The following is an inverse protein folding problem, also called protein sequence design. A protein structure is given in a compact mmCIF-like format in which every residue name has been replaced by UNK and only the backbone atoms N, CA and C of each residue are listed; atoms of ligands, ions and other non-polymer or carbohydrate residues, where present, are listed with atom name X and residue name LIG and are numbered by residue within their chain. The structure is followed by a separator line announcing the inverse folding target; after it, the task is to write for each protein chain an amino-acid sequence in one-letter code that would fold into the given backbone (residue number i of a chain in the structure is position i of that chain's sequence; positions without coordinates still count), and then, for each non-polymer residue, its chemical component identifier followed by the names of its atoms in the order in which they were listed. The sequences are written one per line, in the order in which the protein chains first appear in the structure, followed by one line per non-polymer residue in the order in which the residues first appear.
data_IF_386445990686
#
_entry.id   IF_386445990686
#
_cell.length_a   1.000
_cell.length_b   1.000
_cell.length_c   1.000
_cell.angle_alpha   90.00
_cell.angle_beta   90.00
_cell.angle_gamma   90.00
#
_symmetry.space_group_name_H-M   'P 1'
#
loop_
_entity.id
_entity.type
_entity.pdbx_description
1 polymer ?
#
# COMPACT_ATOMS: atom_id res chain seq x y z
N UNK A 1 -32.53 10.15 42.21
CA UNK A 1 -33.38 10.84 43.07
C UNK A 1 -32.11 12.08 43.13
N UNK A 2 -32.10 13.00 42.74
CA UNK A 2 -31.89 14.93 42.41
C UNK A 2 -30.64 15.08 42.25
N UNK A 3 -30.44 15.77 41.51
CA UNK A 3 -31.01 17.45 41.12
C UNK A 3 -31.42 18.17 39.86
N UNK A 4 -32.37 18.54 39.56
CA UNK A 4 -32.55 19.87 39.13
C UNK A 4 -31.69 20.87 38.24
N UNK A 5 -32.63 21.05 37.24
CA UNK A 5 -32.29 21.50 35.77
C UNK A 5 -32.93 23.41 36.40
N UNK A 6 -31.90 24.78 36.34
CA UNK A 6 -32.49 25.63 36.47
C UNK A 6 -32.52 26.04 34.87
N UNK A 7 -34.16 26.45 34.81
CA UNK A 7 -34.43 27.19 33.31
C UNK A 7 -33.74 28.60 33.82
N UNK A 8 -32.73 29.02 32.65
CA UNK A 8 -32.67 30.36 32.28
C UNK A 8 -33.17 30.70 31.26
N UNK A 9 -34.42 31.83 31.45
CA UNK A 9 -35.13 32.50 30.35
C UNK A 9 -34.37 33.83 30.14
N UNK A 10 -33.44 33.75 28.86
CA UNK A 10 -32.81 34.77 28.06
C UNK A 10 -33.45 35.22 27.09
N UNK A 11 -34.03 36.61 27.22
CA UNK A 11 -34.38 37.45 25.95
C UNK A 11 -33.29 37.64 25.10
N UNK A 12 -33.34 36.81 23.60
CA UNK A 12 -32.20 37.36 23.12
C UNK A 12 -32.31 37.96 22.16
N UNK A 13 -32.26 39.36 21.70
CA UNK A 13 -32.06 39.89 20.72
C UNK A 13 -31.64 39.42 19.49
N UNK A 14 -32.66 39.48 18.51
CA UNK A 14 -32.26 38.42 17.14
C UNK A 14 -31.30 39.37 16.18
N UNK A 15 -29.76 38.87 16.64
CA UNK A 15 -29.33 39.28 15.72
C UNK A 15 -29.39 38.64 14.83
N UNK A 16 -29.75 39.19 13.21
CA UNK A 16 -29.89 38.24 11.89
C UNK A 16 -28.86 37.68 11.43
N UNK A 17 -28.06 37.03 11.96
CA UNK A 17 -26.51 36.53 11.11
C UNK A 17 -26.92 35.89 9.42
N UNK A 18 -26.69 37.35 9.27
CA UNK A 18 -26.13 37.04 7.57
C UNK A 18 -25.45 35.74 7.34
N UNK A 19 -26.11 34.47 7.05
CA UNK A 19 -25.10 33.82 6.30
C UNK A 19 -24.78 34.34 5.38
N UNK A 20 -23.40 34.26 4.66
CA UNK A 20 -22.92 34.58 3.46
C UNK A 20 -23.37 33.06 2.58
N UNK A 21 -24.14 33.34 1.12
CA UNK A 21 -24.36 32.34 0.49
C UNK A 21 -23.66 31.21 0.26
N UNK A 22 -23.83 30.24 0.93
CA UNK A 22 -22.47 29.33 0.69
C UNK A 22 -22.12 28.75 -0.33
N UNK A 23 -21.30 28.64 -1.03
CA UNK A 23 -21.35 28.29 -2.51
C UNK A 23 -21.71 26.67 -2.32
N UNK A 24 -22.54 26.66 -3.75
CA UNK A 24 -22.63 25.01 -3.30
C UNK A 24 -21.68 24.35 -3.53
N UNK A 25 -21.06 23.38 -2.53
CA UNK A 25 -19.83 22.32 -2.49
C UNK A 25 -20.55 21.30 -3.16
N UNK A 26 -20.00 20.72 -4.37
CA UNK A 26 -20.22 19.02 -4.23
C UNK A 26 -18.99 17.90 -4.53
N UNK A 27 -19.08 17.04 -4.08
CA UNK A 27 -17.64 15.82 -4.57
C UNK A 27 -18.29 14.77 -5.59
N UNK A 28 -17.19 14.38 -6.33
CA UNK A 28 -17.61 13.54 -7.77
C UNK A 28 -16.12 12.53 -7.25
N UNK A 29 -16.26 11.48 -7.47
CA UNK A 29 -15.62 10.53 -7.62
C UNK A 29 -14.86 10.33 -8.77
N UNK A 30 -13.89 10.52 -9.16
CA UNK A 30 -13.70 10.56 -10.85
C UNK A 30 -12.58 9.77 -11.32
N UNK A 31 -11.80 8.62 -10.08
CA UNK A 31 -10.92 7.37 -10.18
C UNK A 31 -11.64 6.20 -9.07
N UNK A 32 -12.21 5.46 -9.22
CA UNK A 32 -12.50 4.04 -8.15
C UNK A 32 -12.09 2.51 -8.50
N UNK A 33 -10.61 2.89 -7.72
CA UNK A 33 -10.46 1.57 -7.93
C UNK A 33 -10.37 0.65 -6.28
N UNK A 34 -11.18 1.01 -6.04
CA UNK A 34 -11.60 0.21 -4.65
C UNK A 34 -12.16 1.26 -3.14
N UNK A 35 -11.98 0.49 -2.08
CA UNK A 35 -12.22 1.42 -0.92
C UNK A 35 -11.29 2.35 -0.84
N UNK A 36 -11.67 3.52 -0.20
CA UNK A 36 -11.02 4.51 0.58
C UNK A 36 -9.69 4.52 1.59
N UNK A 37 -10.18 3.41 2.42
CA UNK A 37 -9.12 2.86 3.14
C UNK A 37 -8.54 1.81 2.95
N UNK A 38 -8.23 1.47 2.04
CA UNK A 38 -7.39 0.34 0.77
C UNK A 38 -6.51 1.21 -0.40
N UNK A 39 -6.84 2.55 -0.49
CA UNK A 39 -6.56 3.42 -1.55
C UNK A 39 -5.74 4.18 -1.22
N UNK A 40 -4.75 4.91 -2.08
CA UNK A 40 -4.14 6.22 -2.08
C UNK A 40 -5.31 7.35 -2.17
N UNK A 41 -5.95 7.89 -1.62
CA UNK A 41 -7.30 9.15 -2.06
C UNK A 41 -6.51 10.23 -2.74
N UNK A 42 -6.36 10.67 -3.82
CA UNK A 42 -5.71 12.00 -4.32
C UNK A 42 -7.52 12.85 -4.35
N UNK A 43 -7.30 14.03 -3.97
CA UNK A 43 -8.55 15.05 -3.60
C UNK A 43 -7.91 16.21 -4.61
N UNK A 44 -9.07 16.54 -5.75
CA UNK A 44 -8.58 17.92 -6.43
C UNK A 44 -9.40 19.14 -5.92
N UNK A 45 -9.39 20.00 -6.30
CA UNK A 45 -9.92 21.40 -5.71
C UNK A 45 -10.10 22.12 -6.38
N UNK A 46 -11.25 22.99 -6.76
CA UNK A 46 -11.57 23.85 -7.79
C UNK A 46 -11.10 25.72 -7.20
N UNK A 47 -9.80 26.20 -7.77
CA UNK A 47 -10.09 27.71 -7.43
C UNK A 47 -9.91 28.29 -8.78
N UNK A 48 -11.09 29.83 -8.29
CA UNK A 48 -10.88 30.50 -9.67
C UNK A 48 -11.94 30.17 -10.66
N UNK A 49 -12.38 29.03 -10.17
CA UNK A 49 -13.73 28.61 -11.44
C UNK A 49 -14.84 28.84 -10.65
N UNK A 50 -16.29 29.88 -11.70
CA UNK A 50 -17.24 30.56 -11.60
C UNK A 50 -18.18 29.32 -11.44
N UNK A 51 -19.58 29.71 -10.90
CA UNK A 51 -20.55 28.24 -10.65
C UNK A 51 -20.81 27.77 -12.54
N UNK A 52 -20.45 28.50 -13.66
CA UNK A 52 -20.98 28.03 -14.68
C UNK A 52 -19.58 27.69 -15.31
N UNK A 53 -18.28 27.23 -14.63
CA UNK A 53 -17.12 27.10 -15.57
C UNK A 53 -16.68 25.25 -14.64
N UNK A 54 -17.46 25.38 -13.71
CA UNK A 54 -17.07 23.66 -12.84
C UNK A 54 -17.57 22.22 -13.68
N UNK A 55 -18.04 22.51 -14.71
CA UNK A 55 -18.13 21.20 -15.56
C UNK A 55 -16.58 21.36 -16.11
N UNK A 56 -15.98 22.44 -16.62
CA UNK A 56 -13.95 22.90 -17.39
C UNK A 56 -13.42 22.33 -16.30
N UNK A 57 -13.75 22.69 -14.95
CA UNK A 57 -13.04 22.35 -13.65
C UNK A 57 -12.62 20.46 -13.56
N UNK A 58 -14.23 20.07 -13.77
CA UNK A 58 -13.87 18.83 -14.08
C UNK A 58 -13.08 18.04 -14.86
N UNK A 59 -13.37 18.59 -15.99
CA UNK A 59 -12.09 18.84 -17.35
C UNK A 59 -11.18 18.31 -16.99
N UNK A 60 -10.62 20.01 -16.25
CA UNK A 60 -9.06 19.83 -15.83
C UNK A 60 -8.89 18.72 -15.22
N UNK A 61 -9.54 18.40 -13.89
CA UNK A 61 -9.49 17.40 -12.64
C UNK A 61 -8.76 16.46 -13.55
N UNK A 62 -9.59 15.54 -14.37
CA UNK A 62 -9.58 14.45 -15.73
C UNK A 62 -8.56 13.97 -15.92
N UNK A 63 -8.58 15.07 -16.89
CA UNK A 63 -6.89 15.49 -17.73
C UNK A 63 -5.74 15.36 -16.92
N UNK A 64 -5.31 16.28 -15.80
CA UNK A 64 -4.45 16.30 -14.94
C UNK A 64 -4.34 14.92 -13.57
N UNK A 65 -5.44 14.25 -13.80
CA UNK A 65 -5.32 12.75 -12.99
C UNK A 65 -4.93 11.94 -13.95
N UNK A 66 -5.34 11.81 -15.17
CA UNK A 66 -4.82 11.12 -16.28
C UNK A 66 -3.11 11.12 -16.79
N UNK A 67 -2.74 12.58 -16.51
CA UNK A 67 -1.46 12.67 -16.57
C UNK A 67 -0.21 12.22 -15.57
N UNK A 68 -0.75 12.51 -14.42
CA UNK A 68 -0.29 11.89 -13.07
C UNK A 68 -0.14 10.56 -13.07
N UNK A 69 -0.93 9.90 -13.12
CA UNK A 69 -1.34 8.53 -13.41
C UNK A 69 -0.67 7.85 -14.93
N UNK A 70 0.07 8.76 -15.74
CA UNK A 70 0.98 8.19 -16.77
C UNK A 70 2.36 8.11 -16.84
N UNK A 71 2.72 9.23 -15.17
CA UNK A 71 4.32 9.43 -15.33
C UNK A 71 4.98 7.87 -14.16
N UNK A 72 6.06 7.36 -14.44
CA UNK A 72 6.52 6.33 -12.85
C UNK A 72 7.14 7.40 -12.39
N UNK A 73 6.88 6.54 -11.18
CA UNK A 73 6.83 5.21 -10.49
C UNK A 73 4.92 5.15 -10.92
N UNK A 74 4.41 6.40 -10.39
CA UNK A 74 2.92 6.13 -10.33
C UNK A 74 1.92 5.44 -11.36
N UNK A 75 2.46 5.32 -12.57
CA UNK A 75 1.69 4.75 -13.61
C UNK A 75 1.80 2.99 -13.48
N UNK A 76 2.87 2.57 -12.55
CA UNK A 76 2.95 1.33 -12.40
C UNK A 76 2.05 0.78 -11.04
N UNK A 77 1.44 1.87 -10.75
CA UNK A 77 0.48 1.44 -9.20
C UNK A 77 -0.73 2.27 -9.13
N UNK A 78 -1.10 2.61 -10.43
CA UNK A 78 -2.51 3.02 -10.87
C UNK A 78 -3.74 2.49 -10.24
N UNK A 79 -3.47 1.44 -9.59
CA UNK A 79 -4.40 0.76 -9.36
C UNK A 79 -4.89 0.49 -7.58
N UNK A 80 -3.41 1.51 -7.33
CA UNK A 80 -3.59 1.49 -5.82
C UNK A 80 -3.79 3.22 -5.23
N UNK A 81 -4.75 3.81 -6.32
CA UNK A 81 -5.00 5.34 -6.05
C UNK A 81 -6.68 5.32 -6.42
N UNK A 82 -7.15 6.26 -5.49
CA UNK A 82 -8.67 6.88 -5.98
C UNK A 82 -8.30 8.18 -5.90
N UNK A 83 -9.53 8.88 -6.76
CA UNK A 83 -9.47 10.55 -7.19
C UNK A 83 -10.63 10.81 -6.56
N UNK A 84 -10.80 11.93 -6.49
CA UNK A 84 -12.16 13.16 -5.55
C UNK A 84 -11.95 13.88 -6.47
N UNK A 85 -13.31 14.78 -6.98
CA UNK A 85 -12.87 16.34 -7.25
C UNK A 85 -13.82 17.23 -6.34
N UNK A 86 -13.05 18.00 -5.77
CA UNK A 86 -14.50 18.95 -4.80
C UNK A 86 -14.62 19.68 -5.40
N UNK A 87 -15.72 20.10 -5.85
CA UNK A 87 -16.07 21.64 -6.68
C UNK A 87 -16.35 22.22 -5.87
N UNK A 88 -15.82 23.60 -6.05
CA UNK A 88 -16.11 25.08 -4.83
C UNK A 88 -16.38 26.25 -6.00
N UNK A 89 -17.52 27.07 -6.36
CA UNK A 89 -17.41 28.25 -7.14
C UNK A 89 -16.39 29.04 -6.25
N UNK A 90 -15.95 29.79 -6.91
CA UNK A 90 -15.39 31.51 -6.89
C UNK A 90 -16.78 32.50 -7.51
N UNK A 91 -15.95 33.78 -6.98
CA UNK A 91 -17.24 34.83 -7.15
C UNK A 91 -16.07 35.27 -8.78
N UNK A 92 -15.21 35.20 -8.94
CA UNK A 92 -14.33 35.52 -9.95
C UNK A 92 -13.46 34.94 -10.58
N UNK A 93 -13.03 34.74 -12.13
CA UNK A 93 -12.76 33.63 -12.82
C UNK A 93 -11.19 33.78 -12.55
N UNK A 94 -10.28 33.10 -12.41
CA UNK A 94 -8.53 33.79 -12.03
C UNK A 94 -7.94 33.61 -10.97
N UNK A 95 -7.03 34.47 -10.50
CA UNK A 95 -6.57 34.70 -9.14
C UNK A 95 -5.57 35.92 -9.67
N UNK A 96 -5.07 36.18 -8.24
CA UNK A 96 -4.56 37.58 -7.79
C UNK A 96 -3.43 37.83 -8.55
N UNK A 97 -3.18 38.58 -9.56
CA UNK A 97 -1.26 39.35 -9.67
C UNK A 97 -1.55 40.87 -9.24
N UNK A 98 -0.81 40.74 -8.06
CA UNK A 98 -0.27 42.02 -7.27
C UNK A 98 0.59 42.55 -8.10
N UNK A 99 1.69 42.62 -8.86
CA UNK A 99 2.44 43.06 -9.42
C UNK A 99 1.60 43.79 -11.03
N UNK A 100 0.38 43.28 -11.46
CA UNK A 100 -0.17 43.63 -12.54
C UNK A 100 -1.70 44.17 -12.08
N UNK A 101 -1.61 44.22 -10.40
CA UNK A 101 -2.91 45.50 -9.70
C UNK A 101 -4.00 44.23 -10.56
N UNK A 102 -4.20 43.39 -10.65
CA UNK A 102 -5.19 42.40 -10.74
C UNK A 102 -5.63 41.51 -9.51
N UNK A 103 -6.75 41.84 -8.81
CA UNK A 103 -7.16 40.90 -7.45
C UNK A 103 -8.65 40.57 -8.38
N UNK A 104 -8.85 39.59 -7.47
CA UNK A 104 -9.60 38.57 -7.96
C UNK A 104 -10.51 37.94 -6.48
N UNK A 105 -11.79 37.61 -6.50
CA UNK A 105 -12.45 37.37 -4.89
C UNK A 105 -13.09 35.74 -5.43
N UNK A 106 -11.87 35.24 -5.13
CA UNK A 106 -12.05 33.76 -6.12
C UNK A 106 -12.25 32.88 -4.24
N UNK A 107 -12.57 31.44 -3.88
CA UNK A 107 -12.44 30.73 -2.84
C UNK A 107 -11.39 30.21 -1.73
N UNK A 108 -10.38 29.83 -2.37
CA UNK A 108 -9.14 30.15 -1.45
C UNK A 108 -8.29 31.54 -1.85
N UNK A 109 -8.47 32.31 -1.76
CA UNK A 109 -7.85 33.69 -2.01
C UNK A 109 -6.16 32.97 -2.64
N UNK A 110 -6.33 32.47 -3.46
CA UNK A 110 -5.02 32.17 -4.35
C UNK A 110 -4.38 33.67 -5.33
N UNK A 111 -2.77 33.50 -5.12
CA UNK A 111 -2.36 34.78 -5.35
C UNK A 111 -1.10 34.35 -6.00
N UNK A 112 -0.92 34.95 -6.93
CA UNK A 112 0.85 35.07 -7.97
C UNK A 112 1.94 35.71 -7.10
N UNK A 113 2.76 36.34 -7.47
CA UNK A 113 3.53 37.08 -6.47
C UNK A 113 3.89 36.87 -5.10
N UNK A 114 3.96 35.70 -4.87
CA UNK A 114 4.19 35.24 -2.96
C UNK A 114 5.29 35.35 -3.20
N UNK A 115 6.24 36.19 -1.75
CA UNK A 115 7.64 36.04 -1.83
C UNK A 115 8.42 36.92 -2.60
N UNK A 116 7.70 37.89 -3.50
CA UNK A 116 8.59 38.15 -4.48
C UNK A 116 8.91 37.23 -5.29
N UNK A 117 8.43 35.89 -5.79
CA UNK A 117 8.54 35.31 -6.97
C UNK A 117 7.60 35.72 -7.56
N UNK A 118 7.39 35.65 -8.81
CA UNK A 118 6.51 36.48 -9.45
C UNK A 118 5.80 34.90 -9.76
N UNK A 119 5.99 33.72 -10.47
CA UNK A 119 5.58 32.48 -10.84
C UNK A 119 4.62 31.40 -9.40
N UNK A 120 5.21 32.01 -8.39
CA UNK A 120 4.70 31.44 -6.77
C UNK A 120 3.28 31.86 -6.62
N UNK A 121 3.10 30.89 -6.64
CA UNK A 121 0.95 30.61 -7.03
C UNK A 121 0.86 29.93 -5.69
N UNK A 122 0.54 30.28 -4.57
CA UNK A 122 -0.01 30.28 -2.89
C UNK A 122 -1.27 30.95 -2.86
N UNK A 123 -2.10 30.15 -1.64
CA UNK A 123 -3.15 30.30 -0.69
C UNK A 123 -2.86 31.06 0.49
N UNK A 124 -3.35 31.75 1.21
CA UNK A 124 -3.59 31.82 2.62
C UNK A 124 -2.78 30.77 3.53
N UNK A 125 -2.06 30.64 4.52
CA UNK A 125 -1.33 31.65 4.79
C UNK A 125 -0.10 32.39 3.92
N UNK A 126 0.19 33.44 3.00
CA UNK A 126 1.26 33.95 2.74
C UNK A 126 1.79 35.44 3.10
N UNK A 127 2.76 36.10 2.23
CA UNK A 127 2.93 37.06 2.76
C UNK A 127 1.79 38.76 2.71
N UNK A 128 0.95 37.96 1.54
CA UNK A 128 0.03 39.10 1.24
C UNK A 128 -1.18 39.16 2.30
N UNK A 129 -1.31 37.60 2.62
CA UNK A 129 -2.89 37.16 3.41
C UNK A 129 -2.23 36.79 4.53
N UNK A 130 -1.95 36.67 5.79
CA UNK A 130 -1.41 36.13 7.07
C UNK A 130 -2.37 34.82 7.06
N UNK A 131 -3.90 34.86 7.01
CA UNK A 131 -4.52 34.61 7.53
C UNK A 131 -4.95 32.42 7.49
N UNK A 132 -4.57 32.09 8.08
CA UNK A 132 -4.62 30.32 7.65
C UNK A 132 -6.36 29.98 7.73
N UNK A 133 -7.30 30.83 7.91
CA UNK A 133 -8.72 30.81 7.51
C UNK A 133 -8.99 30.94 6.21
N UNK A 134 -8.38 31.58 5.76
CA UNK A 134 -8.42 32.69 4.37
C UNK A 134 -8.29 31.60 3.12
N UNK A 135 -7.35 30.82 3.33
CA UNK A 135 -7.08 30.15 2.32
C UNK A 135 -6.95 28.21 2.70
N UNK A 136 -5.56 28.11 2.77
CA UNK A 136 -5.29 26.42 3.66
C UNK A 136 -6.63 26.02 4.75
N UNK A 137 -7.00 26.69 5.89
CA UNK A 137 -8.30 26.38 6.57
C UNK A 137 -9.21 26.21 5.90
N UNK A 138 -9.60 26.75 4.54
CA UNK A 138 -10.93 26.12 4.05
C UNK A 138 -10.75 25.27 3.22
N UNK A 139 -9.57 24.54 2.91
CA UNK A 139 -9.22 23.19 2.48
C UNK A 139 -9.14 22.45 2.85
N UNK A 140 -8.81 22.63 4.31
CA UNK A 140 -8.76 21.06 5.27
C UNK A 140 -9.87 20.96 5.83
N UNK A 141 -10.60 22.30 6.17
CA UNK A 141 -12.40 21.89 6.60
C UNK A 141 -13.27 21.65 5.83
N UNK A 142 -12.79 21.50 4.19
CA UNK A 142 -13.77 20.95 3.27
C UNK A 142 -13.52 19.51 3.10
N UNK A 143 -11.90 19.08 3.26
CA UNK A 143 -11.85 17.73 3.31
C UNK A 143 -12.09 17.04 4.66
N UNK A 144 -11.75 17.77 5.36
CA UNK A 144 -12.48 17.06 6.90
C UNK A 144 -14.39 16.58 6.95
N UNK A 145 -14.71 17.74 6.11
CA UNK A 145 -16.32 17.34 5.83
C UNK A 145 -16.85 16.60 4.51
N UNK A 146 -16.26 16.60 3.90
CA UNK A 146 -16.37 15.79 2.43
C UNK A 146 -15.28 14.67 2.09
N UNK A 147 -14.12 14.58 2.09
CA UNK A 147 -13.14 13.60 2.07
C UNK A 147 -11.86 13.43 3.38
N UNK A 148 -12.46 12.57 4.47
CA UNK A 148 -11.57 12.93 5.92
C UNK A 148 -10.28 11.84 5.22
N UNK A 149 -10.48 10.96 4.55
CA UNK A 149 -9.53 9.90 4.22
C UNK A 149 -8.44 10.23 2.80
N UNK A 150 -8.42 11.81 2.75
CA UNK A 150 -7.62 12.46 1.76
C UNK A 150 -5.91 11.53 2.12
N UNK A 151 -4.84 11.28 1.21
CA UNK A 151 -3.56 11.04 1.50
C UNK A 151 -2.92 12.44 0.99
N UNK A 152 -3.51 12.94 -0.46
CA UNK A 152 -2.64 13.73 -1.47
C UNK A 152 -4.13 14.80 -1.57
N UNK A 153 -3.39 15.79 -1.86
CA UNK A 153 -4.75 17.20 -2.10
C UNK A 153 -3.89 17.97 -3.06
N UNK A 154 -4.70 18.41 -4.11
CA UNK A 154 -4.42 19.15 -5.05
C UNK A 154 -5.28 20.22 -5.27
N UNK A 155 -4.53 21.56 -5.61
CA UNK A 155 -5.50 23.05 -5.85
C UNK A 155 -5.33 22.79 -7.12
N UNK A 156 -6.42 23.35 -8.16
CA UNK A 156 -6.46 23.62 -9.43
C UNK A 156 -6.75 25.00 -9.17
N UNK A 157 -5.50 25.91 -9.93
CA UNK A 157 -5.86 27.53 -10.46
C UNK A 157 -6.34 27.05 -11.72
N UNK A 158 -7.72 28.06 -11.89
CA UNK A 158 -8.29 28.25 -13.35
C UNK A 158 -7.54 29.47 -13.81
N UNK A 159 -6.22 29.97 -14.00
CA UNK A 159 -5.40 31.05 -14.38
C UNK A 159 -4.54 30.30 -15.06
N UNK A 160 -4.38 31.24 -16.46
CA UNK A 160 -3.40 30.36 -17.93
C UNK A 160 -1.75 31.06 -17.21
N UNK A 161 -1.80 31.69 -16.50
CA UNK A 161 -0.50 32.04 -16.20
C UNK A 161 0.39 30.67 -15.78
N UNK A 162 2.00 30.53 -15.70
CA UNK A 162 2.54 30.04 -15.40
C UNK A 162 2.92 29.94 -13.69
N UNK A 163 2.36 29.02 -12.83
CA UNK A 163 2.73 29.57 -11.99
C UNK A 163 2.14 27.39 -10.94
N UNK A 164 3.19 27.42 -9.30
CA UNK A 164 2.47 26.27 -8.64
C UNK A 164 3.41 26.59 -7.83
N UNK A 165 3.18 25.40 -6.63
CA UNK A 165 3.71 25.07 -5.59
C UNK A 165 3.76 24.12 -4.49
N UNK A 166 4.50 23.76 -4.03
CA UNK A 166 4.51 22.03 -3.60
C UNK A 166 3.88 22.32 -1.90
N UNK A 167 4.06 21.23 -1.39
CA UNK A 167 3.83 21.39 -0.11
C UNK A 167 2.63 20.44 0.78
N UNK A 168 1.82 20.87 1.67
CA UNK A 168 0.89 20.00 2.43
C UNK A 168 -0.33 20.13 1.22
N UNK A 169 -0.49 21.18 0.25
CA UNK A 169 -1.02 21.11 -0.58
C UNK A 169 -0.67 21.53 -2.07
N UNK A 170 -0.61 20.40 -3.63
CA UNK A 170 -0.25 20.61 -4.23
C UNK A 170 -0.97 21.34 -5.31
N UNK A 171 0.12 22.91 -5.17
CA UNK A 171 -1.17 23.86 -6.08
C UNK A 171 -0.35 24.25 -7.49
N UNK A 172 -1.23 24.41 -8.75
CA UNK A 172 -0.60 24.20 -10.07
C UNK A 172 -2.23 25.16 -10.65
N UNK A 173 -1.19 26.28 -11.46
CA UNK A 173 -2.19 26.69 -12.36
C UNK A 173 -2.72 25.86 -13.60
N UNK A 174 -3.38 26.33 -14.64
CA UNK A 174 -3.99 26.25 -15.72
C UNK A 174 -3.40 26.57 -17.21
N UNK A 175 -1.73 26.94 -16.85
CA UNK A 175 -0.82 26.78 -18.09
C UNK A 175 -0.84 25.55 -18.73
N UNK A 176 -0.32 25.51 -20.22
CA UNK A 176 0.18 24.31 -20.68
C UNK A 176 0.88 23.07 -20.52
N UNK A 177 2.10 23.97 -19.60
CA UNK A 177 3.13 23.11 -18.26
C UNK A 177 2.03 22.52 -17.14
N UNK A 178 0.67 22.63 -16.61
CA UNK A 178 -0.06 22.47 -15.63
C UNK A 178 0.29 20.61 -15.24
N UNK A 179 0.03 19.73 -16.35
CA UNK A 179 0.77 18.53 -16.15
C UNK A 179 1.88 18.57 -15.78
N UNK A 180 3.18 18.89 -15.91
CA UNK A 180 4.21 18.73 -15.55
C UNK A 180 4.48 19.23 -14.40
N UNK A 181 3.75 20.52 -13.54
CA UNK A 181 3.66 21.46 -12.66
C UNK A 181 3.26 20.20 -11.62
N UNK A 182 2.07 19.49 -11.79
CA UNK A 182 1.36 18.81 -11.10
C UNK A 182 1.73 18.07 -10.06
N UNK A 183 2.47 17.30 -11.24
CA UNK A 183 3.70 15.75 -11.28
C UNK A 183 4.83 16.26 -10.30
N UNK A 184 5.42 17.17 -10.62
CA UNK A 184 6.57 18.25 -9.27
C UNK A 184 6.21 18.31 -8.17
N UNK A 185 5.01 18.99 -8.23
CA UNK A 185 4.11 19.49 -6.80
C UNK A 185 3.97 18.42 -5.68
N UNK A 186 3.42 17.06 -6.38
CA UNK A 186 2.78 15.62 -5.67
C UNK A 186 4.56 15.24 -5.48
N UNK A 187 5.33 15.52 -6.28
CA UNK A 187 6.72 15.34 -6.19
C UNK A 187 7.17 15.67 -4.28
N UNK A 188 7.12 17.01 -4.20
CA UNK A 188 7.08 17.48 -2.53
C UNK A 188 5.62 16.79 -1.67
N UNK A 189 4.23 16.74 -2.01
CA UNK A 189 3.62 16.45 -1.15
C UNK A 189 3.29 15.16 -0.71
N UNK A 190 3.99 14.38 -1.89
CA UNK A 190 3.60 12.58 -1.58
C UNK A 190 4.94 11.60 -1.54
N UNK A 191 5.87 12.43 -1.82
CA UNK A 191 7.41 11.88 -1.80
C UNK A 191 8.62 12.20 -1.00
N UNK A 192 7.88 13.78 -0.37
CA UNK A 192 9.10 14.47 0.60
C UNK A 192 9.94 15.12 -0.42
N UNK A 193 10.07 15.14 -1.64
CA UNK A 193 11.27 15.76 -2.29
C UNK A 193 11.20 17.01 -2.00
N UNK A 194 12.83 17.20 -2.33
CA UNK A 194 13.08 18.79 -1.84
C UNK A 194 13.59 18.88 -3.61
N UNK A 195 13.28 20.59 -3.64
CA UNK A 195 13.86 20.72 -5.34
C UNK A 195 15.39 20.22 -5.71
N UNK A 196 15.44 20.01 -6.69
CA UNK A 196 16.70 19.65 -7.18
C UNK A 196 17.39 21.06 -8.11
N UNK A 197 16.75 21.93 -8.26
CA UNK A 197 17.39 23.22 -8.73
C UNK A 197 18.29 24.14 -7.82
N UNK A 198 19.06 25.01 -7.94
CA UNK A 198 19.95 25.97 -7.13
C UNK A 198 19.58 27.10 -7.02
N UNK A 199 18.77 27.54 -8.12
CA UNK A 199 18.58 29.35 -7.73
C UNK A 199 17.43 29.30 -6.91
N UNK A 200 17.27 30.51 -6.15
CA UNK A 200 16.55 31.08 -5.09
C UNK A 200 15.01 30.74 -5.32
N UNK A 201 14.29 30.24 -4.25
CA UNK A 201 12.62 29.49 -4.25
C UNK A 201 12.75 29.54 -2.91
N UNK A 202 12.83 29.14 -2.35
CA UNK A 202 12.51 28.29 -1.00
C UNK A 202 13.52 27.93 0.48
N UNK A 203 13.17 27.13 0.91
CA UNK A 203 13.93 26.69 2.61
C UNK A 203 14.58 25.57 1.79
N UNK A 204 16.16 25.74 2.16
CA UNK A 204 16.77 24.48 1.64
C UNK A 204 16.93 23.72 3.05
N UNK A 205 16.04 22.00 3.27
CA UNK A 205 15.58 20.93 3.54
C UNK A 205 16.31 20.01 2.85
N UNK A 206 16.96 18.66 4.21
CA UNK A 206 17.24 17.32 3.73
C UNK A 206 16.03 16.61 3.53
N UNK A 207 15.79 16.14 2.73
CA UNK A 207 14.87 15.27 1.59
C UNK A 207 16.09 14.05 0.87
N UNK A 208 14.61 12.76 1.02
CA UNK A 208 15.19 11.95 -0.11
C UNK A 208 15.75 12.29 -1.11
N UNK A 209 16.02 13.46 -2.13
CA UNK A 209 17.01 13.27 -3.46
C UNK A 209 17.56 14.64 -2.83
N UNK A 210 17.53 15.63 -1.58
CA UNK A 210 18.55 16.70 -1.68
C UNK A 210 19.24 16.23 -0.26
N UNK A 211 20.33 16.66 0.10
CA UNK A 211 21.57 16.75 1.37
C UNK A 211 22.56 17.94 1.35
N UNK A 212 23.03 17.99 2.46
CA UNK A 212 24.27 18.22 2.38
C UNK A 212 25.57 17.58 2.87
N UNK A 213 25.38 15.91 2.97
CA UNK A 213 26.13 15.07 3.37
C UNK A 213 26.74 14.68 2.06
N UNK A 214 28.18 15.00 2.19
CA UNK A 214 28.77 14.50 0.97
C UNK A 214 30.34 13.51 1.44
N UNK A 215 30.42 12.61 2.47
CA UNK A 215 30.84 11.49 2.78
C UNK A 215 29.48 10.21 2.07
N UNK A 216 30.50 9.52 1.62
CA UNK A 216 30.11 8.61 0.59
C UNK A 216 29.10 7.64 1.60
N UNK A 217 29.70 7.15 2.65
CA UNK A 217 29.02 6.17 3.89
C UNK A 217 27.09 6.71 4.71
N UNK A 218 27.34 8.08 4.61
CA UNK A 218 26.36 8.80 4.85
C UNK A 218 25.45 9.83 3.96
N UNK A 219 25.61 8.95 2.78
CA UNK A 219 24.73 9.75 1.60
C UNK A 219 23.36 9.12 1.57
N UNK A 220 21.94 9.18 1.57
CA UNK A 220 20.59 9.04 1.76
C UNK A 220 20.76 7.86 0.92
N UNK A 221 21.04 8.35 -0.40
CA UNK A 221 21.12 6.91 -1.72
C UNK A 221 22.44 6.49 -2.03
N UNK A 222 23.10 6.48 -1.05
CA UNK A 222 24.76 5.59 -1.47
C UNK A 222 24.08 4.20 -1.92
N UNK A 223 23.55 3.59 -1.69
CA UNK A 223 23.22 2.58 -2.40
C UNK A 223 23.00 2.22 -3.55
N UNK A 224 22.65 3.36 -4.25
CA UNK A 224 22.37 4.02 -5.48
C UNK A 224 23.54 4.19 -6.63
N UNK A 225 24.66 4.40 -5.88
CA UNK A 225 25.81 4.87 -6.29
C UNK A 225 27.29 4.12 -6.43
N UNK A 226 27.15 3.85 -7.73
CA UNK A 226 28.46 2.93 -8.04
C UNK A 226 29.28 3.27 -7.26
N UNK A 227 30.39 2.10 -6.79
CA UNK A 227 31.47 2.68 -6.21
C UNK A 227 32.35 3.03 -6.97
N UNK A 228 32.81 3.59 -8.78
CA UNK A 228 33.49 3.96 -9.58
C UNK A 228 32.97 5.38 -9.64
N UNK A 229 32.00 5.45 -9.47
CA UNK A 229 31.11 7.43 -10.05
C UNK A 229 31.91 7.78 -8.17
N UNK A 230 32.55 8.99 -8.98
CA UNK A 230 33.00 10.42 -8.28
C UNK A 230 32.27 11.00 -7.14
N UNK A 231 32.95 10.91 -6.42
CA UNK A 231 32.23 12.19 -5.04
C UNK A 231 33.07 13.48 -4.66
N UNK A 232 32.36 14.48 -4.75
CA UNK A 232 31.10 14.81 -5.66
C UNK A 232 31.46 14.08 -6.77
N UNK A 233 30.46 14.34 -7.66
CA UNK A 233 29.86 13.87 -9.28
C UNK A 233 30.08 15.12 -9.88
N UNK A 234 31.26 15.19 -11.16
CA UNK A 234 31.07 16.09 -12.11
C UNK A 234 29.83 16.17 -13.10
N UNK A 235 29.39 17.70 -12.94
CA UNK A 235 28.43 17.70 -14.10
C UNK A 235 28.79 17.77 -15.56
N UNK A 236 29.28 16.30 -15.82
CA UNK A 236 29.63 16.30 -17.23
C UNK A 236 28.69 15.39 -17.73
N UNK A 237 28.25 15.24 -19.11
CA UNK A 237 27.13 14.59 -19.91
C UNK A 237 27.62 13.03 -19.78
N UNK A 238 28.98 12.69 -19.24
CA UNK A 238 29.11 11.24 -18.95
C UNK A 238 29.10 10.85 -18.04
N UNK A 239 28.15 11.45 -17.05
CA UNK A 239 27.47 10.79 -15.63
C UNK A 239 26.09 11.67 -15.96
N UNK A 240 25.89 11.72 -16.93
CA UNK A 240 24.10 11.90 -17.04
C UNK A 240 22.85 10.65 -16.66
N UNK A 241 23.20 9.37 -16.95
CA UNK A 241 22.97 8.14 -16.71
C UNK A 241 23.36 8.15 -15.53
N UNK A 242 23.88 7.98 -14.57
CA UNK A 242 24.47 7.44 -13.42
C UNK A 242 23.72 8.22 -12.01
N UNK A 243 23.42 7.63 -11.43
CA UNK A 243 23.37 8.07 -9.78
C UNK A 243 24.62 8.13 -9.38
N UNK A 244 24.39 9.72 -8.57
CA UNK A 244 25.85 10.38 -7.72
C UNK A 244 25.77 11.49 -7.24
N UNK A 245 26.11 12.27 -7.00
CA UNK A 245 26.58 13.39 -5.90
C UNK A 245 26.40 14.67 -6.28
N UNK A 246 25.46 14.95 -7.60
CA UNK A 246 25.99 16.19 -8.35
C UNK A 246 25.77 17.59 -7.24
N UNK A 247 26.51 18.47 -7.32
CA UNK A 247 26.28 19.72 -6.60
C UNK A 247 25.26 21.00 -7.50
N UNK A 248 24.73 21.61 -6.27
CA UNK A 248 23.93 22.24 -6.80
C UNK A 248 21.76 21.34 -6.28
N UNK A 249 21.76 22.33 -5.24
CA UNK A 249 19.82 21.81 -4.91
C UNK A 249 19.58 22.56 -3.79
N UNK A 250 18.84 22.67 -3.62
CA UNK A 250 17.60 23.07 -2.47
C UNK A 250 17.63 24.37 -2.16
N UNK A 251 17.76 24.78 -3.94
CA UNK A 251 18.33 26.57 -3.76
C UNK A 251 19.51 26.98 -3.62
N UNK A 252 20.41 26.01 -3.30
CA UNK A 252 21.92 26.80 -3.08
C UNK A 252 22.57 25.92 -4.58
N UNK A 253 23.35 27.07 -4.63
CA UNK A 253 24.43 26.49 -5.73
C UNK A 253 25.86 25.45 -4.99
N UNK A 254 25.54 25.91 -4.34
CA UNK A 254 27.05 24.91 -3.06
C UNK A 254 26.81 24.46 -1.94
N UNK A 255 27.62 23.59 -1.48
CA UNK A 255 26.96 22.56 -0.18
C UNK A 255 25.79 22.16 -0.25
N UNK A 256 25.16 21.90 -1.08
CA UNK A 256 23.75 21.26 -1.07
C UNK A 256 23.92 20.38 -2.58
N UNK A 257 23.46 18.98 -2.15
CA UNK A 257 23.84 18.06 -3.42
C UNK A 257 22.36 17.06 -4.02
N UNK A 258 22.25 17.13 -5.17
CA UNK A 258 21.30 16.06 -6.09
C UNK A 258 21.93 14.40 -5.93
N UNK A 259 20.65 13.83 -6.59
CA UNK A 259 21.19 12.51 -6.86
C UNK A 259 22.11 12.26 -8.45
N UNK A 260 20.99 13.12 -9.34
CA UNK A 260 21.11 13.18 -11.28
C UNK A 260 21.36 14.05 -11.43
N UNK A 261 21.98 14.06 -13.02
CA UNK A 261 22.46 15.25 -13.01
C UNK A 261 20.91 15.94 -13.93
N UNK A 262 19.97 15.57 -13.86
CA UNK A 262 18.52 16.21 -13.84
C UNK A 262 17.63 14.81 -13.70
N UNK A 263 16.47 15.78 -13.44
CA UNK A 263 15.45 14.99 -12.67
C UNK A 263 14.29 15.86 -12.99
N UNK A 264 13.02 15.09 -13.04
CA UNK A 264 11.38 16.13 -12.24
C UNK A 264 11.57 16.93 -11.51
N UNK A 265 12.16 16.62 -10.83
CA UNK A 265 12.53 17.67 -9.37
C UNK A 265 13.58 18.99 -9.77
N UNK A 266 14.31 18.71 -10.86
CA UNK A 266 14.91 19.98 -11.27
C UNK A 266 14.43 20.93 -12.53
N UNK A 267 13.97 20.06 -13.12
CA UNK A 267 13.50 20.23 -14.59
C UNK A 267 11.89 19.56 -15.17
N UNK A 268 11.07 20.33 -15.54
CA UNK A 268 9.99 20.23 -16.10
C UNK A 268 10.44 18.91 -17.10
N UNK A 269 9.44 17.90 -18.11
CA UNK A 269 9.19 16.99 -19.24
C UNK A 269 10.92 16.36 -18.92
N UNK A 270 10.92 16.15 -17.74
CA UNK A 270 12.33 14.62 -17.10
C UNK A 270 11.84 14.06 -16.32
N UNK A 271 11.57 12.36 -16.36
CA UNK A 271 10.46 11.56 -15.17
C UNK A 271 11.82 11.47 -14.01
N UNK A 272 11.13 11.71 -12.72
CA UNK A 272 11.88 11.47 -11.58
C UNK A 272 12.94 10.37 -11.93
N UNK A 273 13.97 10.57 -11.29
CA UNK A 273 15.61 10.08 -11.12
C UNK A 273 15.40 8.72 -10.30
N UNK A 274 15.80 7.64 -10.28
CA UNK A 274 15.87 6.52 -9.87
C UNK A 274 15.54 6.66 -7.65
N UNK A 275 16.84 7.70 -7.17
CA UNK A 275 16.24 8.24 -6.29
C UNK A 275 14.88 8.78 -5.85
N UNK A 276 14.25 9.52 -5.87
CA UNK A 276 13.19 10.37 -6.05
C UNK A 276 11.47 9.16 -6.59
N UNK A 277 11.59 8.06 -7.57
CA UNK A 277 11.11 7.11 -7.54
C UNK A 277 10.93 6.38 -6.30
N UNK A 278 12.20 5.93 -5.89
CA UNK A 278 12.22 4.83 -4.72
C UNK A 278 11.49 5.54 -3.71
N UNK A 279 11.49 6.75 -3.36
CA UNK A 279 10.73 7.93 -2.48
C UNK A 279 9.33 7.74 -2.66
N UNK A 280 8.65 7.83 -3.96
CA UNK A 280 7.64 7.60 -4.00
C UNK A 280 6.81 6.54 -3.80
N UNK A 281 8.04 5.49 -3.99
CA UNK A 281 7.07 3.85 -4.05
C UNK A 281 6.93 3.46 -2.43
N UNK A 282 8.09 4.28 -1.44
CA UNK A 282 7.93 3.88 -0.40
C UNK A 282 6.87 4.79 0.41
N UNK A 283 7.01 6.25 0.00
CA UNK A 283 5.85 6.77 0.51
C UNK A 283 4.22 6.06 0.55
N UNK A 284 4.22 5.13 -1.14
CA UNK A 284 3.16 4.74 -0.67
C UNK A 284 2.72 3.94 -0.35
N UNK A 285 4.13 3.12 0.25
CA UNK A 285 3.64 1.81 1.46
C UNK A 285 3.68 2.28 2.74
N UNK A 286 4.10 3.35 3.13
CA UNK A 286 3.55 3.85 4.36
C UNK A 286 1.84 4.28 4.23
N UNK A 287 1.09 4.38 3.47
CA UNK A 287 -0.03 4.37 3.71
C UNK A 287 -1.11 3.17 3.12
N UNK A 288 -0.72 2.60 2.00
CA UNK A 288 -1.27 1.46 1.89
C UNK A 288 -0.22 0.14 2.00
N UNK A 289 -1.58 -1.10 2.10
CA UNK A 289 0.25 -2.53 2.25
C UNK A 289 -0.37 -3.47 1.20
N UNK A 290 0.50 -4.13 0.86
CA UNK A 290 0.24 -5.19 -0.78
C UNK A 290 -0.84 -6.10 -0.48
N UNK A 291 -1.55 -6.50 0.78
CA UNK A 291 -2.84 -7.66 0.67
C UNK A 291 -3.90 -6.29 0.24
N UNK A 292 -4.61 -6.55 -0.25
CA UNK A 292 -5.69 -6.21 -0.13
C UNK A 292 -7.03 -6.76 0.18
N UNK A 293 -6.95 -7.52 0.23
CA UNK A 293 -8.12 -9.18 1.27
C UNK A 293 -7.28 -10.24 1.62
N UNK A 294 -8.19 -10.92 2.43
CA UNK A 294 -7.80 -12.75 2.72
C UNK A 294 -8.97 -13.37 3.40
N UNK A 295 -8.98 -14.22 3.23
CA UNK A 295 -9.89 -15.15 3.68
C UNK A 295 -8.98 -16.64 4.66
N UNK A 296 -10.05 -17.15 5.44
CA UNK A 296 -10.53 -16.46 6.15
C UNK A 296 -10.21 -15.17 6.93
N UNK A 297 -11.26 -14.39 7.20
CA UNK A 297 -11.25 -12.86 8.02
C UNK A 297 -11.01 -13.26 9.38
N UNK A 298 -11.23 -14.62 9.83
CA UNK A 298 -11.17 -14.80 11.46
C UNK A 298 -9.46 -15.22 11.03
N UNK A 299 -9.21 -14.59 12.65
CA UNK A 299 -7.43 -14.79 12.54
C UNK A 299 -7.16 -16.09 13.07
N UNK A 300 -8.01 -17.14 13.74
CA UNK A 300 -7.67 -18.13 14.63
C UNK A 300 -8.48 -19.14 14.29
N UNK A 301 -8.52 -20.62 13.91
CA UNK A 301 -9.09 -21.45 12.40
C UNK A 301 -8.76 -22.69 13.70
N UNK A 302 -9.96 -23.67 13.95
CA UNK A 302 -9.48 -24.58 14.36
C UNK A 302 -10.22 -26.07 13.56
N UNK A 303 -8.98 -26.75 13.24
CA UNK A 303 -8.86 -27.77 12.24
C UNK A 303 -8.78 -29.67 13.35
N UNK A 304 -10.43 -30.17 13.50
CA UNK A 304 -10.04 -31.88 13.97
C UNK A 304 -10.07 -32.96 12.81
N UNK A 305 -9.37 -33.89 13.32
CA UNK A 305 -9.11 -35.00 13.08
C UNK A 305 -8.52 -34.97 11.72
N UNK A 306 -9.25 -34.71 10.08
CA UNK A 306 -8.99 -34.67 8.85
C UNK A 306 -8.93 -33.22 8.27
N UNK A 307 -9.78 -32.38 8.84
CA UNK A 307 -9.63 -31.39 8.25
C UNK A 307 -8.55 -30.58 7.60
N UNK A 308 -8.97 -29.88 6.61
CA UNK A 308 -8.53 -28.93 6.26
C UNK A 308 -9.33 -27.76 6.15
N UNK A 309 -7.93 -26.39 5.75
CA UNK A 309 -8.61 -24.90 5.46
C UNK A 309 -7.55 -24.36 3.92
N UNK A 310 -8.30 -24.10 3.36
CA UNK A 310 -7.95 -22.74 2.58
C UNK A 310 -7.75 -21.43 3.20
N UNK A 311 -6.35 -21.02 2.82
CA UNK A 311 -6.06 -19.84 3.34
C UNK A 311 -5.89 -18.90 1.84
N UNK A 312 -6.76 -17.70 1.76
CA UNK A 312 -6.42 -16.70 0.57
C UNK A 312 -6.10 -15.69 1.03
N UNK A 313 -4.94 -14.81 0.33
CA UNK A 313 -4.80 -13.47 0.09
C UNK A 313 -4.94 -13.18 -1.33
N UNK A 314 -5.50 -11.80 -1.10
CA UNK A 314 -5.42 -10.87 -2.93
C UNK A 314 -4.65 -10.00 -2.96
N UNK A 315 -3.43 -9.99 -3.05
CA UNK A 315 -2.56 -9.05 -3.44
C UNK A 315 -2.78 -8.00 -4.41
N UNK A 316 -3.21 -6.40 -3.85
CA UNK A 316 -2.82 -5.52 -5.12
C UNK A 316 -2.19 -5.66 -5.72
N UNK A 317 -2.27 -5.90 -7.03
CA UNK A 317 -1.20 -5.70 -8.23
C UNK A 317 -0.93 -4.63 -8.90
N UNK A 318 0.16 -4.29 -9.39
CA UNK A 318 0.76 -3.35 -10.02
C UNK A 318 0.82 -3.77 -11.47
N UNK A 319 0.71 -2.94 -12.04
CA UNK A 319 0.38 -3.16 -13.84
C UNK A 319 1.19 -3.67 -14.77
N UNK A 320 2.57 -3.50 -13.99
CA UNK A 320 3.33 -4.14 -15.05
C UNK A 320 4.85 -5.34 -14.33
N UNK A 321 4.56 -5.60 -13.07
CA UNK A 321 5.00 -6.67 -12.57
C UNK A 321 3.91 -7.19 -11.20
N UNK A 322 4.79 -8.72 -11.13
CA UNK A 322 4.27 -9.08 -10.24
C UNK A 322 4.49 -9.58 -8.84
N UNK A 323 3.71 -9.36 -7.83
CA UNK A 323 4.13 -9.31 -6.23
C UNK A 323 4.26 -10.96 -5.95
N UNK A 324 5.56 -11.06 -4.94
CA UNK A 324 6.07 -12.47 -4.84
C UNK A 324 5.57 -12.70 -3.55
N UNK A 325 5.35 -14.21 -3.46
CA UNK A 325 4.29 -14.84 -2.45
C UNK A 325 4.90 -16.13 -1.79
N UNK A 326 4.80 -16.15 -0.78
CA UNK A 326 5.58 -17.22 0.36
C UNK A 326 4.49 -17.01 1.67
N UNK A 327 4.59 -18.65 1.60
CA UNK A 327 3.62 -19.41 2.72
C UNK A 327 4.64 -19.76 3.66
N UNK A 328 4.29 -19.23 4.87
CA UNK A 328 5.51 -19.94 5.76
C UNK A 328 4.68 -20.86 7.05
N UNK A 329 5.00 -22.01 7.88
CA UNK A 329 4.46 -22.65 8.66
C UNK A 329 5.49 -22.49 10.23
N UNK A 330 5.06 -22.01 10.91
CA UNK A 330 6.00 -21.47 12.24
C UNK A 330 6.95 -21.45 11.91
N UNK A 331 7.43 -19.72 11.32
CA UNK A 331 7.95 -18.67 10.44
C UNK A 331 9.12 -19.50 9.48
N UNK A 332 8.62 -21.19 8.88
CA UNK A 332 9.07 -21.83 8.30
C UNK A 332 8.61 -22.16 6.37
N UNK A 333 9.62 -21.41 5.68
CA UNK A 333 8.80 -21.12 4.64
C UNK A 333 8.31 -22.55 3.89
N UNK A 334 7.53 -23.01 3.69
CA UNK A 334 6.93 -23.83 2.78
C UNK A 334 7.47 -24.20 1.01
N UNK A 335 8.26 -24.82 0.80
CA UNK A 335 8.69 -24.88 -0.47
C UNK A 335 7.52 -25.05 -1.48
N UNK A 336 7.76 -24.36 -2.84
CA UNK A 336 6.90 -24.53 -3.54
C UNK A 336 5.48 -23.47 -3.20
N UNK A 337 5.33 -22.99 -2.28
CA UNK A 337 4.07 -22.62 -2.04
C UNK A 337 4.09 -21.23 -1.73
N UNK A 338 3.72 -20.45 -3.15
CA UNK A 338 3.70 -19.44 -3.96
C UNK A 338 2.57 -18.77 -4.41
N UNK A 339 1.39 -19.36 -4.37
CA UNK A 339 -0.19 -18.97 -4.88
C UNK A 339 -0.62 -18.07 -4.34
N UNK A 340 -1.79 -17.59 -4.86
CA UNK A 340 -2.09 -16.89 -3.61
C UNK A 340 -3.31 -17.45 -2.56
N UNK A 341 -3.48 -19.07 -3.00
CA UNK A 341 -4.01 -19.84 -2.50
C UNK A 341 -3.62 -20.39 -1.84
N UNK A 342 -3.74 -21.43 -0.49
CA UNK A 342 -2.15 -22.19 0.38
C UNK A 342 -3.77 -23.07 1.30
N UNK A 343 -3.55 -24.31 0.60
CA UNK A 343 -4.47 -25.23 1.53
C UNK A 343 -3.71 -26.03 3.14
N UNK A 344 -4.08 -26.24 3.73
CA UNK A 344 -3.51 -26.42 4.88
C UNK A 344 -4.36 -27.80 5.69
N UNK A 345 -3.89 -28.70 5.76
CA UNK A 345 -3.91 -29.96 6.12
C UNK A 345 -3.63 -30.11 7.67
N UNK A 346 -4.62 -30.55 8.66
CA UNK A 346 -4.34 -30.80 9.92
C UNK A 346 -2.87 -31.84 10.17
N UNK A 347 -3.13 -32.98 9.27
CA UNK A 347 -2.30 -33.83 9.62
C UNK A 347 -0.81 -33.16 9.52
N UNK A 348 -0.68 -32.47 8.31
CA UNK A 348 0.42 -31.56 8.33
C UNK A 348 1.49 -30.67 9.56
N UNK A 349 0.59 -30.32 10.24
CA UNK A 349 0.99 -29.46 11.24
C UNK A 349 0.72 -30.24 12.70
N UNK A 350 -0.22 -31.16 12.93
CA UNK A 350 0.23 -32.34 14.07
C UNK A 350 -0.82 -31.88 14.83
N UNK A 351 -0.90 -32.03 16.19
CA UNK A 351 -1.85 -31.56 17.08
C UNK A 351 -1.19 -30.27 18.09
N UNK A 352 -1.86 -29.08 18.12
CA UNK A 352 -1.23 -28.27 18.93
C UNK A 352 -2.04 -26.58 18.16
N UNK A 353 -1.07 -26.30 18.26
CA UNK A 353 -1.34 -24.62 17.73
C UNK A 353 -0.39 -24.02 16.84
N UNK A 354 -0.31 -23.85 15.66
CA UNK A 354 0.50 -23.53 14.47
C UNK A 354 0.02 -22.12 14.04
N UNK A 355 0.98 -21.28 13.18
CA UNK A 355 1.19 -20.05 12.67
C UNK A 355 1.44 -20.44 11.39
N UNK A 356 0.44 -20.22 10.58
CA UNK A 356 0.49 -20.17 9.13
C UNK A 356 0.28 -18.83 8.55
N UNK A 357 1.27 -18.20 7.80
CA UNK A 357 1.75 -16.76 7.40
C UNK A 357 1.54 -17.03 5.85
N UNK A 358 1.07 -15.81 5.17
CA UNK A 358 1.35 -15.34 3.89
C UNK A 358 2.44 -14.27 4.02
N UNK A 359 3.14 -14.27 3.45
CA UNK A 359 4.49 -13.21 3.44
C UNK A 359 4.02 -12.46 1.63
N UNK A 360 3.82 -11.41 1.13
CA UNK A 360 3.85 -11.00 -0.15
C UNK A 360 4.86 -9.53 -0.06
N UNK A 361 5.74 -9.69 -1.32
CA UNK A 361 6.60 -8.95 -1.12
C UNK A 361 6.49 -8.11 -3.11
N UNK A 362 6.53 -7.20 -3.17
CA UNK A 362 6.63 -6.43 -3.95
C UNK A 362 8.52 -6.21 -4.64
N UNK A 363 8.37 -6.88 -5.85
CA UNK A 363 10.17 -7.02 -6.55
C UNK A 363 10.52 -6.05 -7.03
N UNK A 364 9.74 -4.66 -7.15
CA UNK A 364 9.79 -3.73 -8.07
C UNK A 364 11.74 -3.43 -8.13
N UNK A 365 12.60 -3.28 -8.87
CA UNK A 365 13.88 -2.81 -8.94
C UNK A 365 14.12 -1.51 -8.76
N UNK A 366 12.88 -0.36 -8.42
CA UNK A 366 13.01 0.88 -8.55
C UNK A 366 13.15 1.31 -6.75
N UNK A 367 12.93 0.48 -6.22
CA UNK A 367 13.69 0.12 -4.59
C UNK A 367 14.60 -0.81 -4.21
N UNK A 368 15.71 0.00 -4.29
CA UNK A 368 17.47 -0.56 -3.25
C UNK A 368 17.69 -0.90 -2.24
N UNK A 369 17.07 0.17 -1.85
CA UNK A 369 17.35 0.09 -0.10
C UNK A 369 15.83 0.09 1.05
N UNK A 370 15.84 -1.13 1.19
CA UNK A 370 14.02 -1.24 1.84
C UNK A 370 15.00 -2.16 3.25
N UNK A 371 15.30 -1.26 4.52
CA UNK A 371 16.10 -1.72 5.56
C UNK A 371 14.76 -1.86 6.56
N UNK A 372 13.20 -1.60 6.29
CA UNK A 372 12.58 -1.62 7.34
C UNK A 372 11.54 -1.87 6.67
N UNK A 373 11.64 -2.90 5.82
CA UNK A 373 10.80 -3.94 4.49
C UNK A 373 9.07 -3.43 4.52
N UNK A 374 9.10 -2.18 4.07
CA UNK A 374 8.27 -1.60 3.56
C UNK A 374 7.65 -2.17 2.13
N UNK A 375 8.14 -2.84 1.23
CA UNK A 375 8.16 -3.63 0.11
C UNK A 375 6.97 -4.80 0.64
N UNK A 376 7.02 -5.22 2.02
CA UNK A 376 6.45 -6.50 2.63
C UNK A 376 5.60 -5.78 3.26
N UNK A 377 4.34 -6.96 3.47
CA UNK A 377 3.09 -7.40 3.85
C UNK A 377 2.67 -8.49 4.18
N UNK A 378 1.71 -9.17 5.46
CA UNK A 378 1.50 -10.11 5.85
C UNK A 378 0.50 -10.38 6.52
N UNK A 379 -0.25 -11.88 6.19
CA UNK A 379 -0.89 -11.91 6.97
C UNK A 379 -0.92 -13.30 7.68
N UNK A 380 -0.86 -13.02 8.93
CA UNK A 380 -1.15 -14.42 9.76
C UNK A 380 -2.20 -14.97 10.16
N UNK A 381 -2.63 -16.53 10.11
CA UNK A 381 -3.10 -17.28 10.69
C UNK A 381 -2.76 -18.10 12.28
N UNK A 382 -3.81 -18.07 13.19
CA UNK A 382 -3.27 -19.46 14.36
C UNK A 382 -3.98 -20.34 13.34
N UNK A 383 -3.65 -21.75 13.83
CA UNK A 383 -4.44 -22.96 13.24
C UNK A 383 -4.44 -23.67 14.22
N UNK A 384 -5.33 -23.50 15.32
CA UNK A 384 -5.25 -24.89 15.79
C UNK A 384 -5.56 -26.16 15.95
N UNK A 385 -4.63 -27.16 16.04
CA UNK A 385 -5.46 -28.39 15.85
C UNK A 385 -5.64 -29.55 16.90
N UNK A 386 -6.91 -30.31 16.90
CA UNK A 386 -6.69 -31.29 17.89
C UNK A 386 -7.69 -32.26 17.60
N UNK A 387 -7.74 -33.08 18.34
CA UNK A 387 -8.39 -34.39 18.01
C UNK A 387 -7.42 -35.27 17.25
N UNK A 388 -6.60 -34.70 16.74
CA UNK A 388 -5.63 -35.63 15.37
C UNK A 388 -5.66 -37.26 15.32
N UNK A 389 -5.94 -37.84 14.46
CA UNK A 389 -5.83 -39.10 14.38
C UNK A 389 -4.55 -40.00 14.27
N UNK A 390 -4.64 -40.36 15.18
CA UNK A 390 -2.94 -41.49 15.39
C UNK A 390 -2.83 -42.37 15.15
N UNK A 391 -4.07 -42.83 14.34
CA UNK A 391 -3.84 -44.71 13.84
C UNK A 391 -3.03 -44.73 12.71
N UNK A 392 -2.88 -45.61 12.57
CA UNK A 392 -1.49 -45.92 11.29
C UNK A 392 -2.49 -47.36 10.68
N UNK A 393 -1.86 -47.73 9.22
CA UNK A 393 -2.43 -48.87 8.43
C UNK A 393 -1.49 -49.71 8.81
N UNK A 394 -2.07 -51.05 9.01
CA UNK A 394 -1.65 -52.10 9.77
C UNK A 394 -0.96 -52.48 11.09
N UNK A 395 -1.56 -51.19 12.05
CA UNK A 395 -1.66 -50.96 13.63
C UNK A 395 -3.26 -51.38 13.53
N UNK A 396 -3.38 -52.81 13.50
CA UNK A 396 -5.30 -53.35 13.75
C UNK A 396 -5.58 -53.28 14.90
N UNK A 397 -4.64 -53.27 15.93
CA UNK A 397 -5.14 -53.68 17.39
C UNK A 397 -5.06 -52.47 18.15
N UNK A 398 -4.14 -50.69 17.23
CA UNK A 398 -3.84 -49.95 18.36
C UNK A 398 -2.85 -49.68 19.08
N UNK A 399 -1.71 -50.43 19.22
CA UNK A 399 -0.92 -50.59 20.42
C UNK A 399 -0.23 -49.63 19.99
N UNK A 400 0.09 -49.29 18.42
CA UNK A 400 0.98 -48.27 18.07
C UNK A 400 2.29 -48.73 17.55
N UNK A 401 3.43 -47.75 16.97
CA UNK A 401 4.63 -48.46 16.47
C UNK A 401 4.64 -48.98 15.28
N UNK A 402 5.35 -50.25 14.89
CA UNK A 402 5.32 -50.91 13.33
C UNK A 402 4.57 -51.75 13.33
N UNK A 403 3.92 -52.05 12.84
CA UNK A 403 2.80 -53.37 12.39
C UNK A 403 3.61 -55.08 12.84
N UNK A 404 3.04 -55.39 13.61
CA UNK A 404 3.82 -56.76 14.27
C UNK A 404 3.04 -57.73 14.23
N UNK A 405 3.49 -59.10 14.88
CA UNK A 405 2.45 -60.60 15.08
C UNK A 405 1.12 -60.03 15.97
N UNK A 406 0.95 -59.33 16.82
CA UNK A 406 -0.26 -58.76 17.59
C UNK A 406 -0.95 -58.10 16.80
N UNK A 407 -0.93 -57.41 15.53
CA UNK A 407 -1.81 -57.11 14.94
C UNK A 407 -2.62 -58.04 14.06
N UNK A 408 -1.26 -59.10 13.09
CA UNK A 408 -2.24 -59.75 12.22
C UNK A 408 -2.92 -60.45 13.45
N UNK A 409 -2.65 -60.98 14.72
CA UNK A 409 -3.49 -61.91 15.25
C UNK A 409 -4.86 -61.21 15.90
N UNK A 410 -4.67 -59.93 16.10
CA UNK A 410 -6.04 -58.97 15.66
C UNK A 410 -6.92 -59.33 14.56
N UNK A 411 -5.95 -58.55 14.02
CA UNK A 411 -7.02 -59.06 12.31
C UNK A 411 -7.18 -59.93 11.96
N UNK A 412 -6.73 -61.53 12.13
CA UNK A 412 -7.24 -63.00 12.34
C UNK A 412 -8.79 -63.10 13.20
N UNK A 413 -8.21 -62.29 14.49
CA UNK A 413 -9.06 -62.71 15.36
C UNK A 413 -10.86 -61.85 15.01
N UNK A 414 -10.42 -60.78 14.12
CA UNK A 414 -11.53 -59.92 13.74
C UNK A 414 -11.83 -60.51 12.67
N UNK A 415 -11.49 -61.07 11.71
CA UNK A 415 -11.84 -61.44 10.04
C UNK A 415 -12.17 -62.87 10.69
N UNK A 416 -12.20 -63.84 11.62
CA UNK A 416 -12.18 -65.25 11.05
C UNK A 416 -13.22 -65.82 12.75
N UNK A 417 -13.12 -64.69 13.53
CA UNK A 417 -13.46 -65.50 15.21
C UNK A 417 -14.29 -64.28 15.70
N UNK A 418 -14.84 -63.00 14.94
CA UNK A 418 -16.12 -62.58 15.52
C UNK A 418 -15.26 -61.50 16.83
N UNK A 419 -14.07 -60.84 16.75
CA UNK A 419 -13.30 -60.27 17.68
C UNK A 419 -13.82 -59.01 17.30
N UNK A 420 -13.83 -57.54 18.07
CA UNK A 420 -13.92 -56.14 17.58
C UNK A 420 -13.21 -55.41 15.78
N UNK A 421 -13.64 -54.68 15.66
CA UNK A 421 -13.00 -54.59 14.31
C UNK A 421 -12.45 -53.43 14.80
N UNK A 422 -10.87 -53.53 13.76
CA UNK A 422 -9.79 -52.20 14.09
C UNK A 422 -10.92 -50.37 13.98
N UNK A 423 -10.32 -49.64 15.08
CA UNK A 423 -10.97 -48.45 15.03
C UNK A 423 -9.65 -47.69 14.67
N UNK A 424 -9.80 -46.42 13.62
CA UNK A 424 -10.50 -46.67 12.76
C UNK A 424 -10.41 -47.85 11.80
N UNK A 425 -11.74 -47.61 11.13
CA UNK A 425 -11.73 -49.04 10.13
C UNK A 425 -10.64 -49.48 9.08
N UNK A 426 -10.01 -48.27 9.09
CA UNK A 426 -8.65 -48.40 8.01
C UNK A 426 -7.14 -49.76 8.60
N UNK A 427 -7.39 -49.15 9.92
CA UNK A 427 -5.83 -49.85 10.65
C UNK A 427 -6.04 -51.50 10.60
N UNK A 428 -7.02 -51.99 9.97
CA UNK A 428 -7.33 -52.91 9.63
C UNK A 428 -7.12 -53.36 7.90
N UNK A 429 -6.75 -52.19 6.97
CA UNK A 429 -6.96 -52.28 5.96
C UNK A 429 -5.50 -52.05 5.22
N UNK A 430 -4.45 -53.01 5.47
CA UNK A 430 -2.92 -52.83 4.99
C UNK A 430 -2.75 -52.96 3.74
N UNK A 431 -3.69 -53.12 3.10
CA UNK A 431 -2.93 -53.29 1.04
C UNK A 431 -4.13 -52.13 0.22
N UNK A 432 -5.27 -51.25 1.27
CA UNK A 432 -5.82 -50.34 0.56
C UNK A 432 -6.93 -50.96 0.01
N UNK A 433 -6.97 -51.98 -0.24
CA UNK A 433 -8.24 -52.96 -0.93
C UNK A 433 -9.60 -51.92 -0.35
N UNK A 434 -9.89 -51.67 0.58
CA UNK A 434 -11.23 -50.28 0.86
C UNK A 434 -12.28 -51.54 1.43
N UNK A 435 -12.33 -50.49 2.92
CA UNK A 435 -13.59 -51.24 3.66
C UNK A 435 -12.95 -51.77 4.73
N UNK A 436 -13.52 -52.52 6.07
CA UNK A 436 -12.79 -53.14 7.19
C UNK A 436 -11.74 -54.19 6.62
N UNK A 437 -10.79 -54.83 7.49
CA UNK A 437 -9.64 -55.32 7.03
C UNK A 437 -10.01 -56.66 6.49
N UNK A 438 -9.87 -57.41 5.65
CA UNK A 438 -9.99 -58.61 5.22
C UNK A 438 -8.70 -59.41 5.30
N UNK A 439 -9.44 -61.14 4.44
CA UNK A 439 -8.04 -61.99 4.64
C UNK A 439 -7.10 -61.69 3.97
N UNK A 440 -7.28 -60.18 2.42
CA UNK A 440 -6.10 -60.35 2.15
C UNK A 440 -5.16 -59.04 2.77
N UNK A 441 -5.80 -58.56 3.54
CA UNK A 441 -5.12 -58.15 4.82
C UNK A 441 -4.07 -58.27 6.06
N UNK A 442 -5.15 -59.56 6.11
CA UNK A 442 -4.15 -60.20 6.83
C UNK A 442 -2.79 -61.03 6.16
N UNK A 443 -3.32 -61.20 5.02
CA UNK A 443 -1.68 -62.07 4.15
C UNK A 443 -0.81 -60.77 3.70
N UNK A 444 -0.95 -59.77 3.37
CA UNK A 444 -0.17 -58.54 3.38
C UNK A 444 0.46 -58.14 4.75
N UNK A 445 -0.28 -58.49 5.89
CA UNK A 445 0.67 -58.09 7.18
C UNK A 445 1.46 -59.52 7.35
N UNK A 446 1.24 -60.26 7.22
CA UNK A 446 2.02 -61.22 7.06
C UNK A 446 3.26 -61.40 6.26
N UNK A 447 2.70 -61.24 5.43
CA UNK A 447 4.28 -60.89 4.27
C UNK A 447 5.09 -59.70 4.55
N UNK A 448 4.72 -58.39 5.03
CA UNK A 448 5.33 -57.27 5.83
C UNK A 448 5.97 -57.70 7.40
N UNK A 449 5.43 -58.34 7.79
CA UNK A 449 6.19 -58.50 9.47
C UNK A 449 6.97 -59.90 9.30
N UNK A 450 6.55 -60.56 8.44
CA UNK A 450 7.80 -61.67 8.34
C UNK A 450 8.72 -62.31 7.29
N UNK A 451 8.17 -61.49 6.15
CA UNK A 451 8.78 -62.09 4.55
C UNK A 451 9.64 -61.15 3.81
N UNK A 452 9.63 -59.70 4.72
CA UNK A 452 10.12 -58.61 3.84
C UNK A 452 9.02 -58.12 2.66
N UNK A 453 7.93 -57.95 2.92
CA UNK A 453 7.16 -57.43 1.82
C UNK A 453 6.81 -56.19 2.12
N UNK A 454 6.12 -55.19 1.38
CA UNK A 454 5.78 -54.27 1.13
C UNK A 454 5.48 -53.86 2.53
N UNK A 455 5.74 -52.38 3.05
CA UNK A 455 5.18 -51.56 3.61
C UNK A 455 3.71 -51.57 4.11
N UNK A 456 2.41 -51.60 5.19
CA UNK A 456 1.25 -51.51 4.57
C UNK A 456 0.71 -50.16 3.43
N UNK A 457 -0.16 -49.80 3.01
CA UNK A 457 -0.30 -48.93 2.54
C UNK A 457 -1.26 -48.32 2.94
N UNK A 458 -0.70 -46.49 2.96
CA UNK A 458 -1.44 -45.19 3.34
C UNK A 458 -2.62 -45.08 2.52
N UNK A 459 -3.76 -45.07 3.64
CA UNK A 459 -4.94 -44.86 2.97
C UNK A 459 -6.13 -43.36 4.00
N UNK A 460 -6.13 -42.81 3.17
CA UNK A 460 -7.35 -41.68 4.18
C UNK A 460 -5.69 -40.59 4.82
N UNK A 461 -6.53 -40.12 6.00
CA UNK A 461 -5.86 -39.04 6.74
C UNK A 461 -5.52 -39.70 8.15
N UNK A 462 -6.90 -41.03 8.41
CA UNK A 462 -7.24 -41.44 9.76
C UNK A 462 -6.21 -42.65 10.02
N UNK A 463 -5.54 -43.20 9.13
CA UNK A 463 -4.54 -44.33 8.34
C UNK A 463 -3.20 -43.93 7.74
N UNK A 464 -2.91 -42.44 7.46
CA UNK A 464 -2.24 -41.66 7.22
C UNK A 464 -1.27 -43.05 6.04
#
# INVERSE_FOLDING_TARGET
MKNLKLLWLSVGLGAILFSTPAFPQSIQQILDNGPTNKRINMVFLSEGYTSTQLSQYITDANSLLNYILSVQPIAEYQTYFNAFAISVASVDSGSDHPESDIYRNTYFNSTYDSYGIQRALTIPPNDFDPVYANGQGKVFALLASLMPEYDIVILIVNDPEYGGTGGAVAITSMHPAAPEIVVHEVGHSFGYLGDEYDYPGGTSAENPNTTQENRREFIRWRTWILESTPIPTPEEFSYADVVGLFEGAAYQASGWYRPKLDCKMQSLFVPFCEVCAEALIKSKYNLINAIDSFFPLSGTIALVDTDSVALEIVPLLPTNHQLSIEWLINNSPVAGANSSIFKVYSYELGNGSHQVKAQVKDTTWMVRNDPTNFLRDSKVWTVNVSGLCAAKAGDANGSGGTPNLTDIVYLVNYVFKGGPAPSPSCRGDANASGGNGNLTDVVYLVNYVFKGGPAPVKIGVCCL
#
